data_IF_182728204642
#
_entry.id   IF_182728204642
#
_cell.length_a   1.000
_cell.length_b   1.000
_cell.length_c   1.000
_cell.angle_alpha   90.00
_cell.angle_beta   90.00
_cell.angle_gamma   90.00
#
_symmetry.space_group_name_H-M   'P 1'
#
loop_
_entity.id
_entity.type
_entity.pdbx_description
1 polymer ?
#
# COMPACT_ATOMS: atom_id res chain seq x y z
N UNK A 1 35.17 45.50 -34.98
CA UNK A 1 34.18 44.53 -35.03
C UNK A 1 34.21 43.69 -33.90
N UNK A 2 33.35 44.54 -32.75
CA UNK A 2 32.96 44.35 -30.96
C UNK A 2 31.37 44.34 -31.10
N UNK A 3 31.19 44.73 -31.97
CA UNK A 3 29.65 45.55 -31.28
C UNK A 3 28.84 44.83 -31.91
N UNK A 4 28.38 43.95 -33.09
CA UNK A 4 27.55 43.19 -33.71
C UNK A 4 27.57 42.14 -32.93
N UNK A 5 28.45 41.72 -32.09
CA UNK A 5 28.38 40.04 -31.11
C UNK A 5 27.74 40.49 -30.25
N UNK A 6 27.69 41.75 -29.76
CA UNK A 6 26.50 41.73 -28.48
C UNK A 6 24.99 41.78 -28.33
N UNK A 7 24.69 42.59 -29.87
CA UNK A 7 23.45 42.25 -30.25
C UNK A 7 22.61 41.04 -30.77
N UNK A 8 23.43 40.00 -31.28
CA UNK A 8 23.44 38.93 -31.54
C UNK A 8 23.22 37.79 -30.00
N UNK A 9 23.80 38.37 -29.14
CA UNK A 9 23.67 37.88 -28.15
C UNK A 9 22.12 38.31 -27.02
N UNK A 10 21.90 38.99 -26.92
CA UNK A 10 20.35 39.62 -26.77
C UNK A 10 19.52 38.72 -27.16
N UNK A 11 19.25 38.74 -28.32
CA UNK A 11 17.90 38.41 -29.09
C UNK A 11 18.04 36.68 -28.91
N UNK A 12 18.63 36.08 -28.35
CA UNK A 12 18.56 34.59 -28.03
C UNK A 12 18.21 34.61 -26.38
N UNK A 13 18.31 35.57 -25.65
CA UNK A 13 18.10 35.61 -24.49
C UNK A 13 16.38 35.63 -24.07
N UNK A 14 15.73 36.45 -24.84
CA UNK A 14 14.23 37.35 -25.09
C UNK A 14 13.30 36.24 -25.95
N UNK A 15 14.25 35.13 -26.76
CA UNK A 15 13.36 33.92 -27.51
C UNK A 15 13.16 32.83 -26.59
N UNK A 16 13.24 32.67 -25.69
CA UNK A 16 12.82 31.96 -24.35
C UNK A 16 11.68 32.14 -24.29
N UNK A 17 10.77 31.89 -25.24
CA UNK A 17 9.30 31.52 -24.72
C UNK A 17 9.10 30.87 -23.41
N UNK A 18 8.55 31.46 -22.65
CA UNK A 18 8.06 30.80 -21.03
C UNK A 18 6.60 29.52 -21.70
N UNK A 19 7.51 28.59 -22.28
CA UNK A 19 6.08 27.85 -22.43
C UNK A 19 5.87 26.89 -20.93
N UNK A 20 5.38 27.44 -19.81
CA UNK A 20 4.51 27.21 -18.83
C UNK A 20 3.87 25.69 -19.57
N UNK A 21 4.86 24.61 -19.56
CA UNK A 21 4.08 23.32 -19.44
C UNK A 21 3.41 23.30 -18.02
N UNK A 22 2.20 23.26 -18.32
CA UNK A 22 1.72 22.77 -16.57
C UNK A 22 2.65 21.91 -16.00
N UNK A 23 3.15 21.96 -14.89
CA UNK A 23 3.86 20.99 -14.71
C UNK A 23 2.86 20.27 -13.67
N UNK A 24 1.95 19.72 -14.84
CA UNK A 24 1.52 18.36 -14.06
C UNK A 24 2.58 17.28 -13.25
N UNK A 25 2.81 17.35 -12.20
CA UNK A 25 3.86 16.41 -11.71
C UNK A 25 3.04 15.43 -12.03
N UNK A 26 3.99 14.99 -12.99
CA UNK A 26 3.84 13.62 -13.42
C UNK A 26 5.11 13.12 -13.48
N UNK A 27 5.74 12.09 -12.11
CA UNK A 27 6.49 11.00 -12.17
C UNK A 27 5.71 10.69 -10.61
N UNK A 28 4.83 9.77 -11.24
CA UNK A 28 4.80 8.14 -10.17
C UNK A 28 3.84 6.92 -11.12
N UNK A 29 4.39 7.17 -12.21
CA UNK A 29 4.07 6.02 -13.29
C UNK A 29 4.45 4.90 -13.08
N UNK A 30 3.95 4.07 -12.43
CA UNK A 30 3.47 2.68 -12.35
C UNK A 30 2.97 2.19 -11.01
N UNK A 31 3.71 3.05 -10.09
CA UNK A 31 2.97 2.58 -8.47
C UNK A 31 1.32 3.53 -8.36
N UNK A 32 1.20 4.38 -9.03
CA UNK A 32 -0.08 5.08 -8.79
C UNK A 32 -1.15 4.26 -8.85
N UNK A 33 -1.23 3.55 -9.91
CA UNK A 33 -2.17 2.38 -10.39
C UNK A 33 -2.42 1.27 -9.44
N UNK A 34 -1.29 1.30 -9.35
CA UNK A 34 -1.46 -0.14 -8.58
C UNK A 34 -1.69 -0.04 -6.99
N UNK A 35 -0.98 1.39 -6.10
CA UNK A 35 -1.58 1.90 -5.13
C UNK A 35 -3.43 1.63 -5.02
N UNK A 36 -3.97 2.51 -6.44
CA UNK A 36 -5.12 2.69 -6.60
C UNK A 36 -6.30 1.17 -6.16
N UNK A 37 -5.35 0.56 -7.43
CA UNK A 37 -6.19 -0.83 -7.10
C UNK A 37 -5.91 -1.14 -5.94
N UNK A 38 -4.81 -1.26 -5.27
CA UNK A 38 -4.59 -2.34 -3.95
C UNK A 38 -5.53 -1.42 -2.65
N UNK A 39 -6.39 -0.54 -2.95
CA UNK A 39 -6.65 0.25 -1.64
C UNK A 39 -8.08 0.18 -2.29
N UNK A 40 -8.33 0.24 -3.36
CA UNK A 40 -9.89 -0.57 -3.67
C UNK A 40 -10.15 -1.45 -3.43
N UNK A 41 -9.01 -2.91 -3.94
CA UNK A 41 -9.25 -4.02 -3.46
C UNK A 41 -9.24 -4.00 -1.77
N UNK A 42 -8.33 -3.64 -1.22
CA UNK A 42 -8.62 -3.46 0.30
C UNK A 42 -9.89 -2.79 0.76
N UNK A 43 -10.26 -1.57 0.78
CA UNK A 43 -11.71 -1.09 0.65
C UNK A 43 -12.62 -2.01 0.30
N UNK A 44 -12.83 -2.89 0.03
CA UNK A 44 -13.77 -3.68 -1.02
C UNK A 44 -13.73 -5.27 0.03
N UNK A 45 -12.24 -5.44 0.85
CA UNK A 45 -12.45 -6.68 1.42
C UNK A 45 -12.87 -6.43 2.90
N UNK A 46 -12.39 -5.21 3.43
CA UNK A 46 -12.82 -5.05 4.96
C UNK A 46 -14.40 -4.65 5.15
N UNK A 47 -14.96 -3.91 4.07
CA UNK A 47 -16.48 -3.47 3.20
C UNK A 47 -17.38 -5.09 3.44
N UNK A 48 -16.95 -5.94 2.98
CA UNK A 48 -17.17 -7.36 3.30
C UNK A 48 -17.33 -7.98 4.45
N UNK A 49 -15.52 -7.73 5.10
CA UNK A 49 -15.51 -8.01 6.67
C UNK A 49 -16.40 -7.49 7.48
N UNK A 50 -16.58 -5.94 7.36
CA UNK A 50 -17.58 -5.52 8.19
C UNK A 50 -19.16 -6.33 7.93
N UNK A 51 -19.88 -6.41 6.96
CA UNK A 51 -20.82 -6.65 6.50
C UNK A 51 -21.08 -8.53 7.30
N UNK A 52 -19.93 -9.24 6.84
CA UNK A 52 -19.89 -10.61 7.12
C UNK A 52 -20.17 -10.41 8.99
N UNK A 53 -19.50 -9.47 10.03
CA UNK A 53 -19.71 -9.78 11.25
C UNK A 53 -20.25 -8.14 11.95
N UNK A 54 -21.56 -8.11 10.93
CA UNK A 54 -22.24 -6.86 11.63
C UNK A 54 -22.99 -7.30 12.68
N UNK A 55 -22.95 -8.85 13.17
CA UNK A 55 -23.88 -8.86 14.04
C UNK A 55 -22.86 -9.09 15.86
N UNK A 56 -21.40 -8.56 15.13
CA UNK A 56 -20.38 -8.90 16.48
C UNK A 56 -20.07 -7.03 15.92
N UNK A 57 -20.80 -6.35 16.84
CA UNK A 57 -20.46 -4.59 17.03
C UNK A 57 -18.66 -4.52 17.10
N UNK A 58 -17.85 -5.49 17.41
CA UNK A 58 -16.43 -4.94 18.14
C UNK A 58 -15.80 -5.16 16.75
N UNK A 59 -16.03 -6.29 16.32
CA UNK A 59 -15.05 -6.69 14.54
C UNK A 59 -15.49 -5.88 13.67
N UNK A 60 -17.13 -5.41 13.55
CA UNK A 60 -17.77 -4.76 12.54
C UNK A 60 -17.01 -3.21 12.63
N UNK A 61 -17.23 -2.82 13.96
CA UNK A 61 -16.34 -1.35 14.09
C UNK A 61 -15.10 -1.32 13.54
N UNK A 62 -14.30 -2.72 13.84
CA UNK A 62 -12.92 -2.55 13.60
C UNK A 62 -12.64 -2.86 11.73
N UNK A 63 -13.62 -3.89 10.98
CA UNK A 63 -13.43 -3.81 9.65
C UNK A 63 -14.21 -2.07 8.97
N UNK A 64 -14.83 -1.65 9.62
CA UNK A 64 -15.28 -0.33 9.12
C UNK A 64 -14.19 0.96 9.11
N UNK A 65 -13.54 0.90 10.73
CA UNK A 65 -12.63 2.12 10.80
C UNK A 65 -11.26 1.59 9.87
N UNK A 66 -10.71 0.06 9.51
CA UNK A 66 -10.00 -0.32 8.28
C UNK A 66 -10.55 0.48 6.95
N UNK A 67 -11.30 -0.20 6.69
CA UNK A 67 -12.19 0.88 5.43
C UNK A 67 -11.87 2.03 4.90
N UNK A 68 -11.75 2.94 6.26
CA UNK A 68 -11.47 4.54 6.25
C UNK A 68 -10.42 4.66 6.27
N UNK A 69 -9.38 3.55 6.21
CA UNK A 69 -7.62 4.19 5.78
C UNK A 69 -7.52 3.89 4.52
N UNK A 70 -8.49 2.86 3.74
CA UNK A 70 -8.42 3.13 2.33
C UNK A 70 -9.04 3.81 1.17
N UNK A 71 -10.04 4.28 1.94
CA UNK A 71 -10.89 5.30 0.80
C UNK A 71 -11.69 6.03 1.61
N UNK A 72 -11.23 7.42 1.61
CA UNK A 72 -12.20 8.53 1.60
C UNK A 72 -12.63 9.56 1.43
N UNK A 73 -12.84 10.99 2.01
CA UNK A 73 -12.89 12.20 1.36
C UNK A 73 -11.76 12.63 -0.11
N UNK A 74 -10.83 12.19 0.50
CA UNK A 74 -9.75 13.08 -0.61
C UNK A 74 -9.87 11.76 -1.95
N UNK A 75 -10.64 10.44 -1.80
CA UNK A 75 -10.38 10.10 -3.06
C UNK A 75 -11.88 10.33 -3.60
N UNK A 76 -13.18 10.71 -2.63
CA UNK A 76 -13.89 10.96 -3.83
C UNK A 76 -14.12 12.31 -3.83
N UNK A 77 -13.21 12.93 -3.62
CA UNK A 77 -12.65 14.19 -4.29
C UNK A 77 -12.11 14.34 -5.22
N UNK A 78 -11.08 13.64 -5.48
CA UNK A 78 -10.32 13.75 -7.03
C UNK A 78 -11.47 12.52 -7.79
N UNK A 79 -12.35 11.79 -7.71
CA UNK A 79 -13.32 10.91 -8.79
C UNK A 79 -14.41 12.12 -8.79
N UNK A 80 -14.48 13.29 -8.08
CA UNK A 80 -15.75 14.05 -8.40
C UNK A 80 -14.98 15.20 -9.39
N UNK A 81 -13.66 15.81 -9.53
CA UNK A 81 -13.35 16.34 -10.64
C UNK A 81 -13.36 15.57 -12.01
N UNK A 82 -13.67 14.16 -12.25
CA UNK A 82 -13.72 13.28 -13.56
C UNK A 82 -15.07 12.84 -13.84
N UNK A 83 -15.64 12.57 -12.70
CA UNK A 83 -17.67 11.85 -12.64
C UNK A 83 -17.98 12.39 -11.37
N UNK A 84 -18.32 13.45 -11.70
CA UNK A 84 -19.12 14.00 -10.22
C UNK A 84 -20.48 12.74 -9.60
N UNK A 85 -21.34 12.97 -10.49
CA UNK A 85 -22.02 11.45 -10.40
C UNK A 85 -21.68 10.37 -9.79
N UNK A 86 -20.73 9.47 -10.24
CA UNK A 86 -20.29 8.75 -10.13
C UNK A 86 -19.42 8.88 -8.34
N UNK A 87 -19.20 9.76 -8.08
CA UNK A 87 -18.84 10.52 -6.69
C UNK A 87 -19.94 10.16 -5.81
N UNK A 88 -21.30 11.16 -6.59
CA UNK A 88 -22.21 11.11 -5.10
C UNK A 88 -22.87 9.78 -4.33
N UNK A 89 -23.03 8.67 -5.79
CA UNK A 89 -23.37 7.30 -5.50
C UNK A 89 -22.28 6.78 -4.95
N UNK A 90 -21.37 6.31 -4.82
CA UNK A 90 -20.49 5.83 -4.35
C UNK A 90 -20.08 6.69 -2.57
N UNK A 91 -20.24 7.64 -2.74
CA UNK A 91 -20.28 8.25 -1.03
C UNK A 91 -21.40 7.89 -0.35
N UNK A 92 -22.17 7.93 -1.05
CA UNK A 92 -24.10 7.63 -1.07
C UNK A 92 -23.88 6.24 0.10
N UNK A 93 -23.43 4.95 -0.95
CA UNK A 93 -23.23 3.93 -0.72
C UNK A 93 -22.37 3.86 0.46
N UNK A 94 -21.32 4.68 0.50
CA UNK A 94 -20.39 4.22 1.53
C UNK A 94 -21.09 4.57 3.09
N UNK A 95 -21.57 5.91 2.61
CA UNK A 95 -22.63 6.05 3.98
C UNK A 95 -23.53 5.03 4.26
N UNK A 96 -24.51 4.80 3.76
CA UNK A 96 -25.18 3.42 3.45
C UNK A 96 -25.13 2.02 4.54
N UNK A 97 -23.66 1.92 4.07
CA UNK A 97 -22.86 0.72 4.36
C UNK A 97 -22.39 0.92 5.89
N UNK A 98 -21.91 1.96 5.88
CA UNK A 98 -21.49 2.31 7.65
C UNK A 98 -21.75 2.72 8.14
N UNK A 99 -23.48 3.48 8.32
CA UNK A 99 -24.87 3.31 8.90
C UNK A 99 -25.17 1.92 9.52
N UNK A 100 -24.70 1.23 8.70
CA UNK A 100 -24.97 -0.29 9.25
C UNK A 100 -24.15 -0.69 10.09
N UNK A 101 -22.83 -0.42 10.15
CA UNK A 101 -22.54 -0.88 11.69
C UNK A 101 -22.24 -0.34 12.91
N UNK A 102 -22.70 -1.22 14.00
CA UNK A 102 -23.34 -0.71 15.24
C UNK A 102 -24.67 -0.35 15.19
N UNK A 103 -25.08 -0.94 14.30
CA UNK A 103 -27.07 -1.07 14.67
C UNK A 103 -27.34 -2.07 15.22
N UNK A 104 -28.36 -2.01 16.25
CA UNK A 104 -28.98 -3.17 16.71
C UNK A 104 -29.98 -3.65 15.88
N UNK A 105 -29.38 -5.29 15.62
CA UNK A 105 -30.73 -6.05 14.90
C UNK A 105 -30.55 -5.79 13.49
N UNK A 106 -29.23 -4.89 13.26
CA UNK A 106 -28.59 -5.22 12.12
C UNK A 106 -28.94 -6.62 11.23
N UNK A 107 -29.27 -6.25 9.91
CA UNK A 107 -29.92 -7.66 8.82
C UNK A 107 -28.68 -8.02 8.09
N UNK A 108 -27.94 -8.85 8.34
CA UNK A 108 -26.67 -9.53 7.76
C UNK A 108 -26.79 -9.16 5.88
N UNK A 109 -27.97 -9.51 5.54
CA UNK A 109 -28.58 -10.31 4.17
C UNK A 109 -28.00 -8.56 3.21
N UNK A 110 -29.29 -7.36 4.36
CA UNK A 110 -28.90 -5.93 3.52
C UNK A 110 -27.64 -5.25 3.70
N UNK A 111 -26.60 -5.86 5.06
CA UNK A 111 -25.45 -5.59 5.24
C UNK A 111 -24.90 -5.89 3.78
N UNK A 112 -24.71 -7.02 3.65
CA UNK A 112 -24.21 -8.26 2.49
C UNK A 112 -24.30 -7.23 1.01
N UNK A 113 -25.96 -6.96 1.12
CA UNK A 113 -25.69 -6.63 -0.44
C UNK A 113 -25.17 -4.74 -0.79
N UNK A 114 -25.69 -3.98 0.71
CA UNK A 114 -24.81 -2.75 0.87
C UNK A 114 -23.43 -2.93 0.24
N UNK A 115 -22.76 -4.10 1.03
CA UNK A 115 -21.00 -3.73 0.67
C UNK A 115 -20.99 -4.63 -0.97
N UNK A 116 -22.23 -5.05 -1.21
CA UNK A 116 -21.79 -5.83 -2.38
C UNK A 116 -21.94 -4.30 -3.40
N UNK A 117 -23.49 -3.71 -3.64
CA UNK A 117 -23.86 -2.48 -4.33
C UNK A 117 -22.29 -1.06 -3.99
N UNK A 118 -21.35 -0.87 -3.18
CA UNK A 118 -20.26 -0.55 -2.69
C UNK A 118 -19.52 -0.98 -3.73
N UNK A 119 -19.20 -2.24 -3.68
CA UNK A 119 -18.14 -2.70 -4.43
C UNK A 119 -18.08 -2.47 -6.17
N UNK A 120 -19.53 -2.77 -6.67
CA UNK A 120 -19.67 -2.49 -7.57
C UNK A 120 -19.40 -0.77 -8.02
N UNK A 121 -19.53 -0.02 -7.32
CA UNK A 121 -19.53 1.24 -7.98
C UNK A 121 -17.68 1.76 -7.64
N UNK A 122 -17.02 1.08 -6.78
CA UNK A 122 -15.83 1.09 -6.95
C UNK A 122 -15.26 0.48 -7.34
N UNK A 123 -15.97 -0.56 -8.20
CA UNK A 123 -14.70 -1.32 -9.79
C UNK A 123 -15.40 -0.45 -10.96
N UNK A 124 -16.82 0.63 -10.58
CA UNK A 124 -16.54 1.62 -12.06
C UNK A 124 -15.67 2.89 -11.32
N UNK A 125 -15.15 3.09 -10.38
CA UNK A 125 -14.28 3.96 -10.24
C UNK A 125 -13.07 3.80 -10.51
N UNK A 126 -12.62 2.45 -10.35
CA UNK A 126 -11.51 1.94 -10.84
C UNK A 126 -11.20 1.54 -12.25
N UNK A 127 -11.94 1.88 -13.20
CA UNK A 127 -12.49 1.91 -14.31
C UNK A 127 -12.22 3.11 -14.84
N UNK A 128 -12.42 4.13 -14.47
CA UNK A 128 -12.98 5.26 -14.55
C UNK A 128 -10.92 5.86 -14.03
N UNK A 129 -10.73 5.81 -13.52
CA UNK A 129 -9.30 6.26 -13.15
C UNK A 129 -8.44 5.46 -13.30
N UNK A 130 -8.16 4.35 -13.34
CA UNK A 130 -7.59 3.34 -13.83
C UNK A 130 -7.47 3.11 -15.78
N UNK A 131 -6.03 3.59 -16.73
CA UNK A 131 -6.49 2.88 -17.67
C UNK A 131 -6.70 1.19 -18.09
N UNK A 132 -7.39 1.11 -19.00
CA UNK A 132 -7.42 -0.29 -19.48
C UNK A 132 -5.77 -0.88 -19.70
N UNK A 133 -5.06 -0.35 -20.10
CA UNK A 133 -3.40 -0.40 -20.44
C UNK A 133 -3.41 -0.63 -19.01
N UNK A 134 -2.85 -0.15 -17.72
CA UNK A 134 -2.85 -0.82 -16.50
C UNK A 134 -3.38 -1.71 -15.82
N UNK A 135 -5.19 -1.83 -15.97
CA UNK A 135 -5.74 -2.88 -15.58
C UNK A 135 -5.32 -4.20 -15.79
N UNK A 136 -4.76 -4.41 -17.21
CA UNK A 136 -4.66 -5.53 -17.55
C UNK A 136 -2.83 -5.67 -17.81
N UNK A 137 -2.26 -4.45 -17.12
CA UNK A 137 -0.72 -5.12 -17.09
C UNK A 137 -0.13 -5.77 -15.81
N UNK A 138 0.24 -7.07 -16.32
CA UNK A 138 0.70 -7.91 -14.71
C UNK A 138 1.69 -7.38 -14.17
N UNK A 139 2.89 -6.64 -14.57
CA UNK A 139 3.62 -5.56 -13.17
C UNK A 139 2.78 -4.54 -12.30
N UNK A 140 1.70 -4.40 -12.62
CA UNK A 140 0.98 -3.32 -12.46
C UNK A 140 -0.09 -4.26 -10.96
N UNK A 141 -0.19 -5.18 -11.54
CA UNK A 141 -1.36 -6.18 -11.13
C UNK A 141 -0.38 -6.96 -10.12
N UNK A 142 1.11 -6.93 -10.18
CA UNK A 142 1.67 -7.97 -9.40
C UNK A 142 2.32 -6.47 -8.21
N UNK A 143 2.32 -5.62 -8.87
CA UNK A 143 2.71 -4.26 -7.20
C UNK A 143 1.60 -3.86 -6.65
N UNK A 144 0.03 -4.23 -7.00
CA UNK A 144 -1.02 -4.10 -6.25
C UNK A 144 -1.15 -4.96 -5.49
N UNK A 145 -0.53 -6.68 -5.78
CA UNK A 145 -0.88 -7.58 -5.27
C UNK A 145 0.15 -7.48 -3.73
N UNK A 146 1.25 -6.64 -4.42
CA UNK A 146 2.75 -6.25 -3.26
C UNK A 146 2.39 -5.30 -2.34
N UNK A 147 1.82 -4.29 -2.87
CA UNK A 147 0.93 -3.36 -1.70
C UNK A 147 -0.07 -3.75 -0.84
N UNK A 148 -1.06 -4.99 -1.12
CA UNK A 148 -2.01 -5.43 -0.68
C UNK A 148 -1.06 -6.19 0.80
N UNK A 149 -0.22 -7.02 0.55
CA UNK A 149 0.80 -7.34 1.15
C UNK A 149 1.44 -7.02 1.94
N UNK A 150 1.79 -6.33 1.68
CA UNK A 150 2.89 -4.99 2.75
C UNK A 150 1.73 -4.53 3.76
N UNK A 151 0.36 -4.25 3.40
CA UNK A 151 -0.62 -3.92 4.70
C UNK A 151 -0.65 -4.61 5.57
N UNK A 152 -1.36 -6.38 4.61
CA UNK A 152 -1.28 -6.92 5.40
C UNK A 152 -0.07 -7.12 6.67
N UNK A 153 0.78 -7.13 6.18
CA UNK A 153 2.00 -7.50 7.10
C UNK A 153 2.20 -6.54 8.01
N UNK A 154 1.94 -5.05 7.79
CA UNK A 154 1.91 -4.20 9.00
C UNK A 154 0.86 -4.46 9.80
N UNK A 155 -0.24 -4.85 9.42
CA UNK A 155 -1.36 -4.37 10.64
C UNK A 155 -1.30 -5.80 10.88
N UNK A 156 -0.52 -7.29 10.41
CA UNK A 156 -0.16 -8.37 11.23
C UNK A 156 0.92 -7.96 12.13
N UNK A 157 1.68 -7.08 11.91
CA UNK A 157 3.00 -6.47 13.21
C UNK A 157 2.49 -5.53 14.05
N UNK A 158 1.88 -4.88 13.61
CA UNK A 158 0.80 -4.20 14.91
C UNK A 158 0.32 -5.06 15.45
N UNK A 159 -0.79 -6.23 15.01
CA UNK A 159 -1.42 -7.00 16.08
C UNK A 159 -0.35 -7.92 17.31
N UNK A 160 0.82 -8.41 16.77
CA UNK A 160 1.40 -8.54 17.52
C UNK A 160 2.60 -7.75 18.16
N UNK A 161 2.15 -6.37 18.08
CA UNK A 161 3.43 -5.83 18.94
C UNK A 161 4.68 -5.68 18.37
N UNK A 162 4.77 -5.80 17.27
CA UNK A 162 5.91 -6.18 16.57
C UNK A 162 6.73 -4.58 16.68
N UNK A 163 8.29 -4.33 16.96
CA UNK A 163 8.73 -3.16 16.28
C UNK A 163 9.28 -3.31 15.13
N UNK A 164 9.21 -4.15 14.33
CA UNK A 164 10.31 -4.24 13.36
C UNK A 164 9.11 -4.77 12.78
N UNK A 165 9.45 -3.33 10.73
CA UNK A 165 8.54 -3.58 9.89
C UNK A 165 8.99 -4.84 9.21
N UNK A 166 7.82 -5.55 9.21
CA UNK A 166 7.39 -7.01 8.61
C UNK A 166 7.60 -6.59 7.13
N UNK A 167 7.39 -5.68 6.34
CA UNK A 167 7.61 -5.69 5.31
C UNK A 167 8.85 -4.97 4.50
N UNK A 168 10.01 -4.98 5.85
CA UNK A 168 11.21 -4.67 4.95
C UNK A 168 11.81 -6.43 5.32
N UNK A 169 12.59 -6.80 4.23
CA UNK A 169 12.87 -8.08 4.33
C UNK A 169 13.93 -8.32 5.11
N UNK A 170 15.35 -6.93 4.46
CA UNK A 170 16.52 -6.48 5.21
C UNK A 170 15.94 -6.92 6.90
N UNK A 171 15.17 -6.54 7.59
CA UNK A 171 14.73 -6.72 9.23
C UNK A 171 14.61 -8.26 9.42
N UNK A 172 14.45 -9.10 8.06
CA UNK A 172 14.85 -10.76 8.59
C UNK A 172 15.83 -10.80 8.30
N UNK A 173 17.02 -9.87 8.70
CA UNK A 173 18.51 -10.54 8.38
C UNK A 173 18.91 -11.21 9.94
N UNK A 174 18.45 -12.57 9.68
CA UNK A 174 18.52 -13.23 11.13
C UNK A 174 20.42 -13.55 11.12
N UNK A 175 20.66 -12.93 11.84
CA UNK A 175 22.14 -12.96 12.05
C UNK A 175 22.77 -14.00 12.04
N UNK A 176 23.66 -15.13 10.76
CA UNK A 176 23.97 -16.33 11.26
C UNK A 176 25.60 -15.85 11.65
N UNK A 177 25.71 -15.06 13.14
CA UNK A 177 27.00 -14.95 13.41
C UNK A 177 26.80 -15.96 14.95
N UNK A 178 26.52 -16.63 15.41
CA UNK A 178 27.18 -17.51 16.88
C UNK A 178 26.78 -19.12 16.20
N UNK A 179 27.75 -19.69 15.49
CA UNK A 179 28.28 -20.76 15.97
C UNK A 179 29.44 -21.28 15.35
N UNK A 180 30.97 -20.77 15.75
CA UNK A 180 32.25 -20.88 15.64
C UNK A 180 33.22 -20.55 16.95
N UNK A 181 32.93 -21.29 17.42
CA UNK A 181 33.66 -21.72 18.26
C UNK A 181 34.02 -22.68 18.99
N UNK A 182 34.83 -23.57 18.67
CA UNK A 182 34.95 -24.81 19.13
C UNK A 182 36.35 -25.71 18.37
N UNK A 183 37.13 -25.26 17.95
CA UNK A 183 38.91 -26.03 17.14
C UNK A 183 39.93 -25.66 18.51
N UNK A 184 39.28 -25.70 20.06
CA UNK A 184 40.92 -25.87 20.71
C UNK A 184 41.96 -26.95 20.25
N UNK A 185 42.54 -26.08 20.12
CA UNK A 185 44.11 -27.38 19.81
C UNK A 185 44.44 -28.44 20.86
N UNK A 186 44.39 -29.62 20.42
CA UNK A 186 45.26 -30.16 21.41
C UNK A 186 46.47 -30.81 20.80
N UNK A 187 47.43 -29.71 21.00
CA UNK A 187 49.10 -29.72 21.03
C UNK A 187 49.46 -30.52 22.54
N UNK A 188 49.90 -32.21 21.77
CA UNK A 188 50.32 -33.38 22.59
C UNK A 188 52.23 -32.63 22.93
N UNK A 189 51.84 -32.11 24.24
CA UNK A 189 53.47 -31.80 24.91
C UNK A 189 53.75 -32.99 25.22
N UNK A 190 54.90 -33.95 24.79
CA UNK A 190 56.03 -34.92 25.49
C UNK A 190 55.91 -34.46 26.67
N UNK A 191 55.84 -35.38 27.43
CA UNK A 191 57.03 -35.79 28.66
C UNK A 191 57.32 -36.77 28.44
N UNK A 192 58.70 -36.93 28.29
CA UNK A 192 59.23 -38.34 28.40
C UNK A 192 60.08 -37.93 29.66
N UNK A 193 59.43 -39.05 30.88
CA UNK A 193 60.49 -39.37 32.04
C UNK A 193 60.72 -40.82 32.33
N UNK A 194 61.77 -41.47 31.93
CA UNK A 194 62.34 -43.01 32.66
C UNK A 194 61.95 -42.65 34.06
N UNK A 195 61.94 -44.03 34.91
CA UNK A 195 62.53 -44.72 35.53
C UNK A 195 61.51 -45.57 36.73
N UNK A 196 61.79 -47.04 36.48
CA UNK A 196 61.91 -47.68 37.20
C UNK A 196 61.38 -48.06 38.98
N UNK A 197 60.73 -49.39 38.85
CA UNK A 197 60.42 -49.73 40.54
C UNK A 197 58.83 -49.95 40.53
N UNK A 198 58.26 -51.29 40.78
CA UNK A 198 59.06 -52.83 40.90
C UNK A 198 58.29 -53.87 40.37
#
# INVERSE_FOLDING_TARGET
MKRTLVVSLMVIIFSGTMVVHPAFAHTFVQNSDASLIAQIQEFKVESKLMADNISNNTLSQWHLSKSQEYWGNNEIGVLSQTNSTLATQLSTSIDNLYSMAGQQNADPTMANQKADETSQLLDQAESQEVSSSSQNNSTVQALAIVNVINEVLKDYGTAIGSTIDLTNMDNMNMNSSSSGNGMSGMRRHVKNDKHSNC
#
